data_IF_989597830133
#
_entry.id   IF_989597830133
#
_cell.length_a   1.000
_cell.length_b   1.000
_cell.length_c   1.000
_cell.angle_alpha   90.00
_cell.angle_beta   90.00
_cell.angle_gamma   90.00
#
_symmetry.space_group_name_H-M   'P 1'
#
loop_
_entity.id
_entity.type
_entity.pdbx_description
1 polymer ?
#
# COMPACT_ATOMS: atom_id res chain seq x y z
N UNK A 1 10.51 -11.57 0.79
CA UNK A 1 12.09 -10.84 2.07
C UNK A 1 11.72 -10.19 3.20
N UNK A 2 12.77 -10.31 3.85
CA UNK A 2 12.75 -9.78 5.00
C UNK A 2 13.25 -8.32 5.47
N UNK A 3 13.87 -7.61 4.59
CA UNK A 3 13.80 -6.38 4.29
C UNK A 3 13.78 -5.83 2.81
N UNK A 4 13.50 -4.30 2.87
CA UNK A 4 13.37 -3.49 1.56
C UNK A 4 14.50 -4.29 0.50
N UNK A 5 15.65 -4.17 0.76
CA UNK A 5 16.62 -4.22 -0.12
C UNK A 5 17.05 -5.73 -0.55
N UNK A 6 16.46 -6.92 0.11
CA UNK A 6 16.27 -8.17 -0.20
C UNK A 6 14.67 -7.95 -1.23
N UNK A 7 13.93 -7.36 -1.03
CA UNK A 7 13.05 -7.50 -1.74
C UNK A 7 13.10 -6.69 -3.17
N UNK A 8 14.01 -6.06 -3.01
CA UNK A 8 14.42 -5.31 -4.15
C UNK A 8 15.67 -6.38 -4.96
N UNK A 9 16.43 -6.40 -4.60
CA UNK A 9 16.99 -7.51 -5.40
C UNK A 9 16.55 -8.47 -5.68
N UNK A 10 15.13 -9.24 -5.30
CA UNK A 10 14.25 -10.00 -5.31
C UNK A 10 13.21 -9.62 -6.29
N UNK A 11 13.20 -8.55 -6.89
CA UNK A 11 12.52 -7.98 -8.43
C UNK A 11 11.26 -7.35 -7.55
N UNK A 12 10.66 -7.58 -6.73
CA UNK A 12 9.87 -7.27 -5.78
C UNK A 12 10.00 -5.55 -6.18
N UNK A 13 8.55 -4.94 -6.50
CA UNK A 13 7.84 -3.03 -6.48
C UNK A 13 7.45 -2.66 -5.45
N UNK A 14 8.13 -1.62 -4.85
CA UNK A 14 7.35 -1.35 -3.61
C UNK A 14 6.02 -0.40 -3.92
N UNK A 15 4.82 -0.64 -3.12
CA UNK A 15 3.72 0.29 -3.53
C UNK A 15 3.21 0.84 -2.77
N UNK A 16 3.38 2.53 -2.60
CA UNK A 16 2.65 2.82 -1.52
C UNK A 16 1.43 2.64 -1.24
N UNK A 17 0.26 2.50 -2.12
CA UNK A 17 -0.91 2.14 -1.75
C UNK A 17 -1.05 1.18 -0.93
N UNK A 18 -0.07 -0.13 -1.31
CA UNK A 18 -0.42 -1.55 -0.50
C UNK A 18 0.56 -1.05 1.03
N UNK A 19 1.31 0.10 0.93
CA UNK A 19 2.69 -0.21 1.75
C UNK A 19 3.58 -1.23 1.84
N UNK A 20 3.50 -1.86 1.22
CA UNK A 20 4.59 -3.19 1.37
C UNK A 20 4.94 -3.13 -0.02
N UNK A 21 6.49 -4.49 -0.25
CA UNK A 21 7.00 -4.97 -1.40
C UNK A 21 6.42 -6.02 -1.62
N UNK A 22 5.58 -5.66 -3.43
CA UNK A 22 5.12 -7.03 -3.90
C UNK A 22 5.65 -7.21 -5.33
N UNK A 23 5.80 -8.95 -5.52
CA UNK A 23 6.53 -9.48 -6.76
C UNK A 23 6.10 -8.80 -7.91
N UNK A 24 7.08 -8.37 -8.96
CA UNK A 24 6.70 -7.77 -10.11
C UNK A 24 5.42 -8.20 -10.92
N UNK A 25 4.72 -9.72 -10.70
CA UNK A 25 4.05 -10.21 -11.16
C UNK A 25 2.29 -9.71 -10.39
N UNK A 26 2.47 -9.52 -8.89
CA UNK A 26 1.45 -9.08 -8.28
C UNK A 26 0.83 -7.28 -8.42
N UNK A 27 2.49 -6.80 -8.65
CA UNK A 27 1.77 -5.33 -8.68
C UNK A 27 0.55 -4.84 -9.23
N UNK A 28 0.06 -4.09 -9.06
CA UNK A 28 -0.61 -2.84 -10.71
C UNK A 28 -0.39 -2.26 -10.15
N UNK A 29 0.82 -1.03 -10.42
CA UNK A 29 1.32 -0.01 -10.76
C UNK A 29 0.30 0.70 -11.42
N UNK A 30 -0.45 0.67 -12.23
CA UNK A 30 -1.32 1.22 -12.67
C UNK A 30 -2.57 1.92 -11.63
N UNK A 31 -3.08 0.86 -11.35
CA UNK A 31 -4.16 0.90 -10.12
C UNK A 31 -3.80 2.07 -9.27
N UNK A 32 -2.42 1.45 -8.18
CA UNK A 32 -1.93 2.14 -7.56
C UNK A 32 -1.84 3.73 -7.19
N UNK A 33 -1.07 4.13 -8.68
CA UNK A 33 -1.15 5.48 -9.07
C UNK A 33 -2.49 5.90 -9.60
N UNK A 34 -3.07 5.66 -9.88
CA UNK A 34 -4.89 5.64 -9.78
C UNK A 34 -5.04 6.52 -8.74
N UNK A 35 -4.88 5.44 -7.45
CA UNK A 35 -5.38 6.01 -6.07
C UNK A 35 -4.66 6.95 -5.46
N UNK A 36 -3.22 6.93 -5.63
CA UNK A 36 -2.26 7.76 -5.11
C UNK A 36 -2.40 9.16 -5.74
N UNK A 37 -2.75 9.44 -7.04
CA UNK A 37 -2.98 10.62 -7.75
C UNK A 37 -3.98 11.50 -7.39
N UNK A 38 -5.02 10.64 -6.55
CA UNK A 38 -6.46 11.69 -6.56
C UNK A 38 -6.03 12.56 -5.60
N UNK A 39 -5.26 12.75 -4.50
CA UNK A 39 -5.14 13.73 -3.68
C UNK A 39 -3.38 13.76 -3.89
N UNK A 40 -3.32 15.38 -2.88
CA UNK A 40 -2.00 15.16 -2.10
C UNK A 40 -1.74 14.39 -0.72
N UNK A 41 -1.04 13.77 -0.69
CA UNK A 41 -0.71 12.77 0.39
C UNK A 41 0.55 13.42 0.90
N UNK A 42 0.41 13.16 2.36
CA UNK A 42 1.58 13.71 3.52
C UNK A 42 2.05 12.47 4.30
N UNK A 43 3.22 12.24 4.89
CA UNK A 43 3.74 11.05 5.56
C UNK A 43 4.89 11.72 6.32
N UNK A 44 4.84 11.00 7.54
CA UNK A 44 5.84 10.95 8.84
C UNK A 44 6.75 10.15 8.89
N UNK A 45 7.86 10.48 9.70
CA UNK A 45 9.02 9.35 9.90
C UNK A 45 8.51 9.23 11.64
N UNK A 46 8.19 9.69 12.26
CA UNK A 46 7.30 10.25 13.88
C UNK A 46 6.01 10.43 13.68
N UNK A 47 5.52 9.48 15.06
CA UNK A 47 3.80 10.13 15.28
C UNK A 47 4.15 11.45 15.75
N UNK A 48 4.58 12.26 16.11
CA UNK A 48 4.39 13.53 16.37
C UNK A 48 3.88 14.47 14.77
N UNK A 49 4.41 13.46 14.46
CA UNK A 49 4.06 14.09 12.24
C UNK A 49 4.68 15.85 12.31
N UNK A 50 6.12 15.63 12.56
CA UNK A 50 7.22 16.52 12.88
C UNK A 50 8.30 16.35 11.35
N UNK A 51 8.30 15.28 11.11
CA UNK A 51 9.43 14.84 10.42
C UNK A 51 8.72 14.47 8.73
N UNK A 52 8.93 14.93 8.41
CA UNK A 52 8.19 14.89 6.65
C UNK A 52 8.30 13.67 5.96
N UNK A 53 8.57 12.87 5.35
CA UNK A 53 8.83 12.18 4.17
C UNK A 53 8.37 12.60 2.65
N UNK A 54 9.20 13.14 1.76
CA UNK A 54 8.30 13.35 0.75
C UNK A 54 7.98 12.28 -0.31
N UNK A 55 7.32 12.82 -1.02
CA UNK A 55 7.15 11.44 -2.30
C UNK A 55 8.17 10.90 -2.75
N UNK A 56 9.00 11.07 -3.05
CA UNK A 56 10.37 10.45 -3.56
C UNK A 56 11.09 9.47 -2.47
N UNK A 57 11.27 9.84 -1.01
CA UNK A 57 11.36 9.06 -0.25
C UNK A 57 10.39 8.02 0.06
N UNK A 58 9.15 7.89 0.18
CA UNK A 58 8.45 7.10 0.15
C UNK A 58 8.33 5.89 -0.68
N UNK A 59 8.28 6.74 -2.03
CA UNK A 59 8.21 5.63 -3.35
C UNK A 59 9.85 4.77 -3.48
N UNK A 60 10.86 4.94 -2.12
CA UNK A 60 11.94 4.25 -1.99
C UNK A 60 12.07 2.69 -1.19
N UNK A 61 10.38 3.09 -0.59
CA UNK A 61 10.06 1.64 0.31
C UNK A 61 11.31 1.55 1.46
N UNK A 62 12.16 2.01 1.80
CA UNK A 62 13.65 1.92 2.32
C UNK A 62 13.28 2.86 4.16
N UNK A 63 11.73 2.42 4.49
CA UNK A 63 11.06 2.96 5.68
C UNK A 63 10.60 1.91 6.38
N UNK A 64 10.50 2.19 8.06
CA UNK A 64 10.35 0.19 8.70
C UNK A 64 8.56 1.01 8.68
N UNK A 65 8.60 2.59 8.84
CA UNK A 65 7.04 2.96 9.34
C UNK A 65 6.24 4.59 8.52
N UNK A 66 5.80 4.66 8.06
CA UNK A 66 5.33 5.88 7.39
C UNK A 66 3.91 6.31 8.18
N UNK A 67 3.79 7.61 9.29
CA UNK A 67 2.38 7.96 9.97
C UNK A 67 1.85 8.12 8.70
N UNK A 68 0.42 9.06 8.73
CA UNK A 68 -0.52 9.07 7.79
C UNK A 68 -1.63 9.66 8.32
N UNK A 69 -2.42 10.83 7.26
CA UNK A 69 -3.68 10.79 7.58
C UNK A 69 -4.71 9.66 7.70
N UNK A 70 -5.74 10.06 8.46
CA UNK A 70 -7.06 9.00 8.06
C UNK A 70 -7.33 9.20 6.85
N UNK A 71 -7.23 9.92 5.76
CA UNK A 71 -8.25 10.40 4.57
C UNK A 71 -7.61 9.30 4.00
N UNK A 72 -6.03 9.37 3.98
CA UNK A 72 -4.88 7.88 3.79
C UNK A 72 -5.36 6.96 3.70
N UNK A 73 -5.34 6.40 5.05
CA UNK A 73 -5.96 4.62 5.63
C UNK A 73 -7.92 4.61 5.25
N UNK A 74 -8.46 5.72 4.85
CA UNK A 74 -9.70 5.10 3.84
C UNK A 74 -9.38 5.07 2.55
N UNK A 75 -8.62 5.97 1.94
CA UNK A 75 -8.41 5.59 0.28
C UNK A 75 -7.46 4.33 0.34
N UNK A 76 -6.27 3.47 1.48
CA UNK A 76 -5.91 2.63 1.09
C UNK A 76 -6.95 1.56 1.05
N UNK A 77 -7.60 1.60 2.03
CA UNK A 77 -8.63 0.53 2.64
C UNK A 77 -9.33 0.46 1.55
N UNK A 78 -9.82 1.48 0.82
CA UNK A 78 -11.00 1.42 -0.78
C UNK A 78 -10.20 0.27 -2.06
N UNK A 79 -8.53 0.82 -2.01
CA UNK A 79 -7.75 0.45 -3.20
C UNK A 79 -7.43 -1.12 -2.80
N UNK A 80 -7.53 -1.58 -1.51
CA UNK A 80 -7.31 -2.98 -1.22
C UNK A 80 -8.40 -3.77 -1.48
N UNK A 81 -9.46 -3.23 -1.04
CA UNK A 81 -10.85 -3.66 -1.56
C UNK A 81 -10.81 -4.13 -3.16
N UNK A 82 -10.65 -2.90 -3.49
CA UNK A 82 -11.05 -3.12 -5.04
C UNK A 82 -9.98 -4.23 -5.64
N UNK A 83 -8.74 -4.54 -5.13
CA UNK A 83 -7.79 -5.49 -5.43
C UNK A 83 -8.34 -6.58 -5.19
N UNK A 84 -8.76 -6.77 -4.15
CA UNK A 84 -9.63 -8.06 -3.96
C UNK A 84 -10.72 -8.79 -4.33
N UNK A 85 -11.48 -7.92 -4.98
CA UNK A 85 -12.56 -7.66 -5.87
C UNK A 85 -11.78 -8.22 -7.46
N UNK A 86 -10.72 -7.73 -7.72
CA UNK A 86 -10.37 -7.66 -9.42
C UNK A 86 -9.66 -9.15 -9.63
N UNK A 87 -9.06 -9.29 -8.09
CA UNK A 87 -8.70 -10.71 -7.78
C UNK A 87 -9.36 -11.96 -8.25
N UNK A 88 -10.80 -11.80 -7.58
CA UNK A 88 -11.68 -12.80 -7.87
C UNK A 88 -12.16 -12.91 -9.05
N UNK A 89 -12.40 -11.70 -10.07
CA UNK A 89 -13.19 -11.79 -11.23
C UNK A 89 -11.76 -12.19 -12.49
N UNK A 90 -10.56 -12.38 -11.70
CA UNK A 90 -9.62 -12.55 -12.61
C UNK A 90 -9.22 -11.40 -13.83
N UNK A 91 -9.66 -10.43 -13.69
CA UNK A 91 -9.74 -8.83 -14.92
C UNK A 91 -8.11 -8.34 -14.26
N UNK A 92 -7.19 -9.43 -14.85
CA UNK A 92 -5.69 -8.82 -15.15
C UNK A 92 -4.71 -9.17 -13.73
N UNK A 93 -5.68 -9.27 -12.67
CA UNK A 93 -5.06 -9.69 -11.24
C UNK A 93 -5.12 -10.63 -11.13
N UNK A 94 -4.34 -11.68 -11.10
CA UNK A 94 -4.04 -13.11 -11.06
C UNK A 94 -4.10 -13.49 -9.59
N UNK A 95 -3.69 -13.05 -8.85
CA UNK A 95 -3.55 -13.19 -6.99
C UNK A 95 -3.88 -11.71 -6.45
N UNK A 96 -4.27 -12.13 -5.36
CA UNK A 96 -4.49 -11.54 -4.01
C UNK A 96 -3.30 -11.87 -3.19
N UNK A 97 -2.76 -10.40 -3.00
CA UNK A 97 -1.87 -10.33 -1.75
C UNK A 97 -2.50 -11.33 -0.25
N UNK A 98 -1.56 -11.25 0.73
CA UNK A 98 -1.69 -11.82 1.54
C UNK A 98 -2.50 -11.04 2.37
N UNK A 99 -2.14 -9.90 2.18
CA UNK A 99 -3.26 -9.19 3.69
C UNK A 99 -4.37 -8.01 3.07
N UNK A 100 -4.66 -8.00 2.08
CA UNK A 100 -5.68 -8.08 0.91
C UNK A 100 -6.43 -9.49 1.44
N UNK A 101 -6.28 -10.42 1.71
CA UNK A 101 -7.36 -11.57 2.09
C UNK A 101 -7.20 -12.26 3.38
N UNK A 102 -6.34 -11.07 4.10
CA UNK A 102 -6.15 -11.20 5.76
C UNK A 102 -7.44 -10.89 6.71
N UNK A 103 -8.25 -11.39 7.23
CA UNK A 103 -9.66 -11.12 8.22
C UNK A 103 -9.14 -9.87 8.99
N UNK A 104 -8.05 -10.14 9.19
CA UNK A 104 -7.89 -9.51 10.87
C UNK A 104 -7.76 -8.21 10.16
N UNK A 105 -6.91 -7.86 9.34
CA UNK A 105 -6.30 -6.20 7.97
C UNK A 105 -8.09 -6.12 7.46
N UNK A 106 -8.80 -6.71 6.69
CA UNK A 106 -10.31 -6.46 6.74
C UNK A 106 -10.71 -5.73 8.29
N UNK A 107 -10.90 -6.44 9.24
CA UNK A 107 -11.51 -6.02 10.40
C UNK A 107 -11.28 -4.33 10.69
N UNK A 108 -9.44 -4.35 10.90
CA UNK A 108 -8.84 -3.46 11.18
C UNK A 108 -9.62 -1.75 9.86
N UNK A 109 -9.56 -1.98 8.59
CA UNK A 109 -10.13 -1.50 7.84
C UNK A 109 -11.80 -0.92 8.07
N UNK A 110 -12.36 -2.00 8.32
CA UNK A 110 -13.64 -1.79 8.46
C UNK A 110 -13.83 -0.86 9.96
N UNK A 111 -13.12 -1.00 10.71
CA UNK A 111 -13.12 -0.28 12.13
C UNK A 111 -13.15 1.18 11.63
N UNK A 112 -12.08 1.44 10.06
CA UNK A 112 -11.53 2.54 10.21
C UNK A 112 -12.86 3.49 9.49
N UNK A 113 -13.75 2.75 8.99
CA UNK A 113 -14.62 3.41 8.25
C UNK A 113 -16.14 3.76 9.10
N UNK A 114 -16.04 2.95 10.43
CA UNK A 114 -17.83 2.98 10.88
C UNK A 114 -17.02 4.20 12.35
#
# INVERSE_FOLDING_TARGET
GSSPEEAERNGCKFDIMMSAWLPSQCSNRTLSEEYLNQYNWQWYADPQLVEVFSLEQMRKGQHRFAWTTPDFHVTHCAYMLERMVRSMKMDGEKWADSDSVDIKHVHHCADSLL
#
